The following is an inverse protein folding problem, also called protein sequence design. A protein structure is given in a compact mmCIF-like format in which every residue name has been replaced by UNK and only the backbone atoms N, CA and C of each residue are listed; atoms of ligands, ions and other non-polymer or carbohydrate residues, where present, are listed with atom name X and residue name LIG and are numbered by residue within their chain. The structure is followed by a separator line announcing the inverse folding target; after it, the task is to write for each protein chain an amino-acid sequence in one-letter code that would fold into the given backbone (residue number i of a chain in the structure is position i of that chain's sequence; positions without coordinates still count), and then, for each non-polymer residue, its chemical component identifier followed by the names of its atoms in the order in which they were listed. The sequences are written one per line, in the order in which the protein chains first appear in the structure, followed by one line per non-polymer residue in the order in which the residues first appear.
data_IF_324558044868
#
_entry.id   IF_324558044868
#
_cell.length_a   1.000
_cell.length_b   1.000
_cell.length_c   1.000
_cell.angle_alpha   90.00
_cell.angle_beta   90.00
_cell.angle_gamma   90.00
#
_symmetry.space_group_name_H-M   'P 1'
#
loop_
_entity.id
_entity.type
_entity.pdbx_description
1 polymer ?
#
# COMPACT_ATOMS: atom_id res chain seq x y z
N UNK A 1 -7.56 24.71 7.37
CA UNK A 1 -6.30 24.03 7.05
C UNK A 1 -6.95 22.29 6.98
N UNK A 2 -7.72 21.80 7.63
CA UNK A 2 -7.82 20.16 7.41
C UNK A 2 -8.04 19.80 5.92
N UNK A 3 -8.30 20.20 5.16
CA UNK A 3 -8.87 20.30 3.47
C UNK A 3 -7.63 19.26 3.17
N UNK A 4 -6.76 20.52 3.30
CA UNK A 4 -5.21 20.03 2.33
C UNK A 4 -4.59 18.76 3.12
N UNK A 5 -5.00 18.34 3.96
CA UNK A 5 -4.24 17.18 4.92
C UNK A 5 -4.55 16.12 4.17
N UNK A 6 -5.60 16.28 3.45
CA UNK A 6 -6.35 14.51 3.15
C UNK A 6 -6.60 14.39 1.65
N UNK A 7 -6.55 15.23 0.81
CA UNK A 7 -5.78 15.36 -0.67
C UNK A 7 -5.36 13.68 -1.26
N UNK A 8 -4.25 13.23 -0.17
CA UNK A 8 -4.05 11.89 -0.75
C UNK A 8 -4.96 11.28 -0.85
N UNK A 9 -5.98 11.30 -0.22
CA UNK A 9 -7.35 10.14 0.49
C UNK A 9 -7.93 9.43 -0.82
N UNK A 10 -8.10 10.86 -1.53
CA UNK A 10 -8.86 10.39 -2.82
C UNK A 10 -8.39 9.71 -3.98
N UNK A 11 -7.22 10.39 -4.33
CA UNK A 11 -6.64 9.56 -5.47
C UNK A 11 -5.94 8.22 -5.32
N UNK A 12 -5.53 8.00 -3.39
CA UNK A 12 -5.28 6.74 -2.95
C UNK A 12 -6.47 5.63 -2.92
N UNK A 13 -7.23 5.93 -2.70
CA UNK A 13 -8.64 4.93 -2.68
C UNK A 13 -9.16 4.47 -4.09
N UNK A 14 -9.03 5.94 -4.98
CA UNK A 14 -9.28 5.12 -6.29
C UNK A 14 -8.31 4.27 -6.64
N UNK A 15 -7.06 4.41 -6.38
CA UNK A 15 -5.88 3.24 -7.00
C UNK A 15 -6.33 2.23 -6.40
N UNK A 16 -6.69 2.42 -5.42
CA UNK A 16 -6.39 0.88 -4.39
C UNK A 16 -8.10 0.00 -4.91
N UNK A 17 -9.00 0.78 -5.21
CA UNK A 17 -10.30 0.00 -5.66
C UNK A 17 -10.18 0.12 -7.39
N UNK A 18 -9.22 0.52 -7.99
CA UNK A 18 -8.66 -0.08 -9.78
C UNK A 18 -7.92 -1.05 -9.30
N UNK A 19 -6.86 -1.58 -8.38
CA UNK A 19 -6.00 -2.30 -8.29
C UNK A 19 -6.69 -3.77 -7.49
N UNK A 20 -7.91 -3.18 -6.72
CA UNK A 20 -8.69 -4.68 -6.68
C UNK A 20 -9.99 -5.37 -7.05
N UNK A 21 -10.79 -3.98 -8.50
CA UNK A 21 -10.95 -4.31 -9.59
C UNK A 21 -10.59 -5.18 -10.48
N UNK A 22 -8.68 -5.29 -11.02
CA UNK A 22 -7.81 -5.76 -11.43
C UNK A 22 -7.84 -6.91 -11.06
N UNK A 23 -7.63 -7.30 -9.62
CA UNK A 23 -7.48 -8.67 -9.05
C UNK A 23 -8.49 -9.20 -9.27
N UNK A 24 -9.80 -8.61 -8.89
CA UNK A 24 -10.81 -9.33 -8.88
C UNK A 24 -11.00 -9.70 -10.39
N UNK A 25 -10.62 -8.88 -11.65
CA UNK A 25 -10.72 -9.54 -12.97
C UNK A 25 -9.66 -10.59 -13.04
N UNK A 26 -8.90 -10.73 -12.61
CA UNK A 26 -7.35 -11.46 -12.92
C UNK A 26 -7.88 -12.63 -11.99
N UNK A 27 -8.76 -12.93 -10.97
CA UNK A 27 -9.26 -14.17 -10.73
C UNK A 27 -10.05 -14.59 -11.01
N UNK A 28 -11.12 -14.17 -11.25
CA UNK A 28 -12.09 -14.21 -12.39
C UNK A 28 -12.19 -15.17 -13.59
N UNK A 29 -11.01 -14.56 -14.03
CA UNK A 29 -10.09 -15.43 -15.52
C UNK A 29 -9.50 -16.85 -15.42
N UNK A 30 -8.91 -16.92 -14.06
CA UNK A 30 -8.07 -18.38 -13.18
C UNK A 30 -9.73 -19.17 -12.43
N UNK A 31 -10.87 -18.77 -12.88
CA UNK A 31 -11.81 -19.04 -11.43
C UNK A 31 -11.30 -19.46 -10.74
N UNK A 32 -10.71 -18.33 -9.45
CA UNK A 32 -10.52 -18.79 -8.17
C UNK A 32 -11.42 -17.98 -7.79
N UNK A 33 -12.21 -17.90 -6.73
CA UNK A 33 -12.95 -17.18 -5.78
C UNK A 33 -12.53 -15.96 -5.11
N UNK A 34 -13.16 -14.96 -4.82
CA UNK A 34 -12.45 -13.75 -4.53
C UNK A 34 -12.80 -14.27 -3.18
N UNK A 35 -11.74 -14.58 -2.11
CA UNK A 35 -12.23 -14.79 -0.92
C UNK A 35 -11.62 -13.79 -0.11
N UNK A 36 -12.24 -14.28 1.75
CA UNK A 36 -11.66 -13.53 2.76
C UNK A 36 -10.38 -13.08 2.86
N UNK A 37 -8.94 -13.91 2.44
CA UNK A 37 -7.51 -13.10 2.07
C UNK A 37 -7.57 -12.25 1.35
N UNK A 38 -8.05 -12.09 -0.09
CA UNK A 38 -8.18 -10.99 -0.77
C UNK A 38 -8.71 -9.96 -0.28
N UNK A 39 -9.76 -9.95 -0.08
CA UNK A 39 -10.65 -8.80 1.09
C UNK A 39 -9.31 -8.29 1.98
N UNK A 40 -8.87 -8.82 2.99
CA UNK A 40 -8.13 -8.82 4.21
C UNK A 40 -6.69 -8.09 3.63
N UNK A 41 -6.53 -8.62 2.06
CA UNK A 41 -5.38 -8.08 1.84
C UNK A 41 -5.42 -6.35 0.90
N UNK A 42 -6.40 -6.54 0.61
CA UNK A 42 -7.09 -4.89 0.45
C UNK A 42 -7.09 -4.05 1.48
N UNK A 43 -7.91 -4.36 2.64
CA UNK A 43 -8.00 -3.72 3.18
C UNK A 43 -6.52 -3.03 4.91
N UNK A 44 -5.81 -4.31 4.18
CA UNK A 44 -4.41 -4.39 5.29
C UNK A 44 -3.65 -3.10 4.18
N UNK A 45 -3.77 -3.09 3.11
CA UNK A 45 -2.47 -2.40 2.37
C UNK A 45 -3.39 -1.04 1.95
N UNK A 46 -5.04 -0.69 2.24
CA UNK A 46 -5.83 1.03 2.71
C UNK A 46 -5.18 1.21 3.92
N UNK A 47 -5.45 0.53 4.45
CA UNK A 47 -5.21 1.00 6.15
C UNK A 47 -3.90 1.09 6.48
N UNK A 48 -3.20 0.47 6.46
CA UNK A 48 -1.20 0.97 6.50
C UNK A 48 -1.23 1.97 5.61
N UNK A 49 -1.52 2.14 4.02
CA UNK A 49 -1.24 3.55 3.69
C UNK A 49 -2.01 4.88 3.78
N UNK A 50 -2.71 4.78 4.68
CA UNK A 50 -3.59 5.50 4.99
C UNK A 50 -3.10 6.27 5.87
N UNK A 51 -2.60 5.45 6.91
CA UNK A 51 -1.16 5.46 8.80
C UNK A 51 -0.03 6.32 8.18
N UNK A 52 0.32 5.11 7.01
CA UNK A 52 1.65 6.36 6.87
C UNK A 52 1.77 7.26 5.97
N UNK A 53 0.66 7.91 4.92
CA UNK A 53 0.51 9.11 4.30
C UNK A 53 -0.02 10.17 5.25
N UNK A 54 -0.42 9.56 6.03
CA UNK A 54 -1.12 11.00 7.27
C UNK A 54 0.18 11.59 8.39
N UNK A 55 0.97 9.98 8.18
CA UNK A 55 2.08 10.56 9.55
C UNK A 55 3.19 10.89 8.44
N UNK A 56 3.67 10.68 7.35
CA UNK A 56 4.43 11.34 6.02
C UNK A 56 3.54 12.60 5.48
N UNK A 57 2.54 12.84 6.16
CA UNK A 57 2.22 14.57 5.45
C UNK A 57 2.45 15.41 6.76
N UNK A 58 2.52 14.74 7.78
CA UNK A 58 2.77 16.11 8.65
C UNK A 58 3.83 16.37 8.68
N UNK A 59 5.43 15.85 8.24
CA UNK A 59 6.41 16.53 7.78
C UNK A 59 6.61 17.48 6.37
N UNK A 60 6.33 17.40 5.86
CA UNK A 60 6.29 17.03 4.53
C UNK A 60 5.74 19.29 4.39
N UNK A 61 5.07 19.70 5.67
CA UNK A 61 5.47 21.15 5.85
C UNK A 61 6.19 22.16 6.53
N UNK A 62 7.08 21.24 6.96
CA UNK A 62 8.12 21.59 8.01
C UNK A 62 9.47 21.72 7.67
N UNK A 63 10.20 20.79 7.18
CA UNK A 63 11.30 20.30 6.39
C UNK A 63 11.68 19.06 5.54
N UNK A 64 11.94 19.55 4.43
CA UNK A 64 12.50 18.63 3.05
C UNK A 64 13.28 17.21 3.64
N UNK A 65 14.53 17.42 4.79
CA UNK A 65 15.21 16.42 4.85
C UNK A 65 14.61 15.49 6.11
N UNK A 66 13.47 16.04 6.70
CA UNK A 66 12.74 15.50 7.89
C UNK A 66 11.75 14.67 7.07
N UNK A 67 10.93 15.14 6.28
CA UNK A 67 9.96 14.23 5.03
C UNK A 67 10.67 13.52 4.53
N UNK A 68 11.94 13.08 3.77
CA UNK A 68 12.71 11.98 2.99
C UNK A 68 12.42 10.97 4.59
N UNK A 69 12.96 11.47 5.43
CA UNK A 69 13.62 10.51 6.67
C UNK A 69 12.12 9.40 7.09
N UNK A 70 10.61 10.54 7.40
CA UNK A 70 9.58 9.52 7.53
C UNK A 70 9.31 8.85 6.11
N UNK A 71 9.73 9.08 5.12
CA UNK A 71 8.87 8.38 3.88
C UNK A 71 9.94 7.27 3.80
N UNK A 72 10.95 6.88 4.10
CA UNK A 72 12.21 5.93 4.29
C UNK A 72 11.90 4.95 5.47
N UNK A 73 11.59 5.49 6.55
CA UNK A 73 11.17 5.26 7.95
C UNK A 73 9.65 4.49 7.80
N UNK A 74 8.67 5.10 6.80
CA UNK A 74 7.55 4.74 6.70
C UNK A 74 7.75 3.37 5.78
N UNK A 75 8.52 3.08 4.67
CA UNK A 75 8.69 2.39 3.92
C UNK A 75 9.12 1.01 4.10
N UNK A 76 10.03 1.40 5.54
CA UNK A 76 11.05 0.01 6.01
C UNK A 76 9.81 -0.56 7.09
N UNK A 77 9.06 0.24 7.74
CA UNK A 77 8.00 -0.01 8.71
C UNK A 77 6.85 -0.77 7.83
N UNK A 78 6.48 -0.51 6.50
CA UNK A 78 5.87 -1.46 5.23
C UNK A 78 6.47 -2.43 4.96
N UNK A 79 7.85 -2.45 4.95
CA UNK A 79 8.27 -4.13 4.75
C UNK A 79 8.19 -4.84 5.95
N UNK A 80 8.42 -4.30 6.90
CA UNK A 80 8.78 -5.05 7.78
C UNK A 80 7.36 -5.85 8.69
N UNK A 81 6.35 -5.20 8.21
CA UNK A 81 4.72 -5.33 8.80
C UNK A 81 4.36 -6.27 7.68
N UNK A 82 4.89 -6.03 6.44
CA UNK A 82 4.44 -6.93 5.43
C UNK A 82 4.80 -8.22 5.45
N UNK A 83 6.25 -8.32 5.93
CA UNK A 83 7.01 -9.42 5.86
C UNK A 83 6.86 -10.27 7.16
N UNK A 84 5.80 -9.65 8.78
CA UNK A 84 5.61 -10.47 9.47
C UNK A 84 4.13 -10.98 8.95
N UNK A 85 3.23 -9.98 8.01
CA UNK A 85 1.89 -11.01 7.51
C UNK A 85 2.48 -12.18 6.75
N UNK A 86 3.17 -11.92 5.60
CA UNK A 86 3.91 -13.20 5.08
C UNK A 86 4.34 -14.42 5.80
N UNK A 87 5.00 -14.21 6.88
CA UNK A 87 5.73 -15.06 7.68
C UNK A 87 4.64 -15.64 8.72
N UNK A 88 3.33 -15.10 8.98
CA UNK A 88 2.41 -15.88 9.62
C UNK A 88 1.37 -16.52 8.42
N UNK A 89 1.50 -15.53 7.38
CA UNK A 89 0.50 -16.87 6.63
C UNK A 89 1.12 -18.14 6.24
N UNK A 90 2.61 -17.93 5.46
CA UNK A 90 3.48 -19.36 5.30
C UNK A 90 3.75 -20.42 6.66
N UNK A 91 3.05 -19.82 7.59
CA UNK A 91 3.38 -20.57 8.88
C UNK A 91 2.22 -21.27 9.05
N UNK A 92 0.86 -20.44 8.90
CA UNK A 92 -0.54 -20.83 9.20
C UNK A 92 -1.58 -21.38 8.11
N UNK A 93 -1.24 -21.08 6.80
CA UNK A 93 -1.70 -21.65 5.57
C UNK A 93 -1.54 -22.86 4.97
N UNK A 94 -2.22 -23.82 4.57
CA UNK A 94 -1.73 -25.22 4.06
C UNK A 94 -0.70 -24.09 2.74
N UNK A 95 0.19 -25.12 2.41
CA UNK A 95 1.24 -24.54 1.44
C UNK A 95 0.47 -24.24 -0.11
N UNK A 96 -0.83 -25.26 -0.41
CA UNK A 96 -1.39 -24.70 -2.11
C UNK A 96 -2.40 -23.74 -2.06
N UNK A 97 -2.49 -22.82 -0.54
CA UNK A 97 -3.32 -21.94 -0.49
C UNK A 97 -2.32 -20.49 -0.26
N UNK A 98 -1.36 -21.14 -0.03
CA UNK A 98 -0.46 -20.01 0.29
C UNK A 98 0.49 -19.03 -0.60
N UNK A 99 0.38 -19.89 -1.97
CA UNK A 99 0.80 -19.43 -3.39
C UNK A 99 -0.40 -18.67 -3.91
N UNK A 100 -1.84 -19.30 -3.68
CA UNK A 100 -2.82 -18.32 -4.23
C UNK A 100 -2.91 -16.74 -3.37
N UNK A 101 -2.52 -16.77 -1.65
CA UNK A 101 -2.55 -15.89 -1.33
C UNK A 101 -1.35 -14.18 -2.03
N UNK A 102 0.06 -15.35 -1.78
CA UNK A 102 1.23 -14.47 -1.76
C UNK A 102 0.84 -14.06 -3.02
N UNK A 103 1.07 -14.20 -4.18
CA UNK A 103 0.90 -13.55 -5.02
C UNK A 103 -0.47 -12.37 -5.33
N UNK A 104 -0.82 -12.56 -5.52
CA UNK A 104 -1.83 -10.78 -5.05
C UNK A 104 -1.43 -10.25 -4.20
N UNK A 105 -0.76 -10.73 -2.96
CA UNK A 105 0.30 -10.15 -1.93
C UNK A 105 0.95 -9.20 -2.55
N UNK A 106 2.22 -9.99 -3.15
CA UNK A 106 2.73 -9.29 -3.55
C UNK A 106 2.75 -8.10 -4.50
N UNK A 107 1.81 -8.50 -5.86
CA UNK A 107 1.49 -7.71 -6.47
C UNK A 107 0.98 -6.30 -6.14
N UNK A 108 -0.28 -6.26 -4.64
CA UNK A 108 -0.91 -5.52 -4.24
C UNK A 108 0.42 -4.53 -3.29
N UNK A 109 1.48 -5.13 -2.90
CA UNK A 109 2.25 -4.44 -2.38
C UNK A 109 3.29 -3.73 -2.76
N UNK A 110 3.28 -4.25 -4.32
CA UNK A 110 4.35 -3.67 -5.77
C UNK A 110 3.54 -2.36 -6.17
N UNK A 111 2.23 -2.55 -6.02
CA UNK A 111 1.53 -1.19 -6.62
C UNK A 111 1.32 -0.37 -5.85
N UNK A 112 1.04 -0.89 -5.03
CA UNK A 112 1.03 0.72 -3.68
C UNK A 112 2.27 1.10 -3.25
N UNK A 113 3.63 0.25 -3.74
CA UNK A 113 4.90 0.35 -3.29
C UNK A 113 5.16 1.64 -4.52
N UNK A 114 4.68 1.46 -5.68
CA UNK A 114 5.27 2.36 -6.56
C UNK A 114 4.22 3.60 -6.32
N UNK A 115 3.03 3.44 -6.65
CA UNK A 115 2.21 4.54 -6.33
C UNK A 115 2.82 5.77 -5.42
N UNK A 116 3.21 4.95 -3.88
CA UNK A 116 3.77 5.97 -2.84
C UNK A 116 5.05 6.51 -3.05
N UNK A 117 6.06 5.48 -3.54
CA UNK A 117 7.28 6.51 -4.77
C UNK A 117 6.89 7.43 -5.57
N UNK A 118 6.22 7.09 -6.78
CA UNK A 118 5.59 8.30 -7.56
C UNK A 118 4.83 9.42 -7.17
N UNK A 119 3.98 9.17 -6.23
CA UNK A 119 3.51 10.39 -5.32
C UNK A 119 4.37 11.41 -4.96
N UNK A 120 5.27 10.54 -3.86
CA UNK A 120 6.05 11.26 -2.99
C UNK A 120 7.45 12.23 -3.52
N UNK A 121 8.07 11.62 -5.20
CA UNK A 121 8.60 12.18 -6.03
C UNK A 121 8.43 13.33 -6.74
N UNK A 122 6.67 13.27 -7.07
CA UNK A 122 6.08 14.55 -7.77
C UNK A 122 5.95 15.59 -7.07
N UNK A 123 5.71 15.09 -5.46
CA UNK A 123 5.51 16.11 -4.47
C UNK A 123 6.98 16.63 -4.31
N UNK A 124 8.41 15.91 -4.33
CA UNK A 124 9.51 16.55 -3.51
C UNK A 124 9.50 17.63 -5.34
N UNK A 125 9.59 16.96 -6.48
CA UNK A 125 9.58 18.06 -8.22
C UNK A 125 9.24 19.13 -7.70
N UNK A 126 8.12 19.49 -7.43
CA UNK A 126 6.89 20.39 -6.92
C UNK A 126 7.33 21.75 -6.03
N UNK A 127 8.03 21.06 -5.29
CA UNK A 127 9.18 22.28 -4.16
C UNK A 127 10.55 22.12 -4.48
N UNK A 128 11.15 21.96 -5.32
CA UNK A 128 12.60 22.29 -5.98
C UNK A 128 12.71 23.37 -6.98
N UNK A 129 13.22 24.50 -5.97
CA UNK A 129 13.22 25.57 -7.30
C UNK A 129 13.86 25.59 -8.04
#
# INVERSE_FOLDING_TARGET
MFARRWSFLAPFLLFNLICTGVLYALLGLFEIPFGTQQLATVVYFIVLGIGLHTWQGSALDTDPKLSVQRYMTGMVLKMLLTLLVLLVAIVKMPKVDVVAFVLPFIGFYLANLAFSTVRFSALLRQRKP
#
